data_IF_537799748721
#
_entry.id   IF_537799748721
#
_cell.length_a   1.000
_cell.length_b   1.000
_cell.length_c   1.000
_cell.angle_alpha   90.00
_cell.angle_beta   90.00
_cell.angle_gamma   90.00
#
_symmetry.space_group_name_H-M   'P 1'
#
loop_
_entity.id
_entity.type
_entity.pdbx_description
1 polymer ?
#
# COMPACT_ATOMS: atom_id res chain seq x y z
N UNK A 1 36.56 21.55 9.95
CA UNK A 1 37.21 20.31 8.63
C UNK A 1 36.95 18.51 9.54
N UNK A 2 36.12 18.46 10.34
CA UNK A 2 35.83 16.87 11.04
C UNK A 2 34.76 16.50 10.72
N UNK A 3 33.56 17.11 10.02
CA UNK A 3 32.05 16.51 9.30
C UNK A 3 32.70 15.54 8.11
N UNK A 4 33.82 16.10 7.26
CA UNK A 4 33.79 15.19 5.94
C UNK A 4 34.39 14.15 6.39
N UNK A 5 35.32 13.78 6.84
CA UNK A 5 36.16 12.19 7.40
C UNK A 5 35.26 11.11 8.36
N UNK A 6 34.24 11.82 8.67
CA UNK A 6 33.05 10.65 9.14
C UNK A 6 32.06 10.31 8.02
N UNK A 7 31.83 11.06 7.32
CA UNK A 7 30.87 10.92 6.05
C UNK A 7 31.22 9.72 5.22
N UNK A 8 33.00 10.10 4.86
CA UNK A 8 33.73 8.94 3.98
C UNK A 8 33.50 7.28 4.56
N UNK A 9 33.64 7.55 6.27
CA UNK A 9 33.83 6.37 6.85
C UNK A 9 32.67 5.32 6.95
N UNK A 10 31.32 6.43 7.31
CA UNK A 10 29.62 6.00 6.56
C UNK A 10 29.93 5.83 5.39
N UNK A 11 30.01 5.94 4.08
CA UNK A 11 29.79 5.58 3.09
C UNK A 11 30.81 4.06 2.43
N UNK A 12 31.97 3.97 2.82
CA UNK A 12 32.77 2.80 2.99
C UNK A 12 32.13 1.52 4.37
N UNK A 13 31.05 1.57 4.80
CA UNK A 13 30.06 0.95 5.73
C UNK A 13 28.88 0.75 4.90
N UNK A 14 28.53 1.40 4.32
CA UNK A 14 27.60 0.93 3.21
C UNK A 14 27.47 -0.36 2.30
N UNK A 15 28.89 -0.26 1.86
CA UNK A 15 28.92 -1.85 0.89
C UNK A 15 28.85 -2.51 1.65
N UNK A 16 29.56 -2.83 2.58
CA UNK A 16 29.88 -4.24 2.98
C UNK A 16 28.11 -4.78 3.60
N UNK A 17 28.10 -3.64 4.89
CA UNK A 17 26.44 -3.75 5.02
C UNK A 17 24.71 -3.86 3.86
N UNK A 18 25.28 -3.45 2.51
CA UNK A 18 24.27 -4.02 1.94
C UNK A 18 24.36 -5.08 1.29
N UNK A 19 25.98 -5.76 0.89
CA UNK A 19 26.18 -6.78 0.63
C UNK A 19 25.70 -7.73 1.89
N UNK A 20 26.21 -7.73 3.21
CA UNK A 20 25.32 -8.42 4.32
C UNK A 20 23.76 -8.39 4.46
N UNK A 21 23.03 -7.48 3.88
CA UNK A 21 21.77 -7.43 4.33
C UNK A 21 21.16 -8.64 2.32
N UNK A 22 22.25 -8.30 1.25
CA UNK A 22 21.62 -9.06 0.46
C UNK A 22 21.50 -10.61 0.71
N UNK A 23 23.00 -11.00 1.03
CA UNK A 23 23.31 -12.42 1.55
C UNK A 23 22.29 -12.92 2.67
N UNK A 24 21.77 -11.83 3.73
CA UNK A 24 20.93 -12.63 4.82
C UNK A 24 19.84 -12.75 4.14
N UNK A 25 19.00 -11.64 3.10
CA UNK A 25 17.95 -11.59 2.42
C UNK A 25 17.84 -12.95 1.29
N UNK A 26 18.86 -13.12 0.73
CA UNK A 26 18.61 -14.69 -0.05
C UNK A 26 18.99 -15.83 1.07
N UNK A 27 19.56 -16.08 2.27
CA UNK A 27 19.68 -16.81 3.06
C UNK A 27 18.40 -17.31 3.77
N UNK A 28 17.25 -16.27 4.00
CA UNK A 28 16.11 -16.31 4.49
C UNK A 28 15.07 -16.59 3.51
N UNK A 29 15.71 -16.85 2.30
CA UNK A 29 14.64 -17.04 1.23
C UNK A 29 13.81 -15.91 0.56
N UNK A 30 14.19 -14.59 0.71
CA UNK A 30 13.33 -13.81 0.74
C UNK A 30 12.54 -13.37 -0.44
N UNK A 31 12.98 -14.10 -1.81
CA UNK A 31 12.48 -13.98 -3.03
C UNK A 31 11.28 -14.69 -2.87
N UNK A 32 11.31 -15.95 -2.39
CA UNK A 32 10.00 -16.75 -2.24
C UNK A 32 9.15 -16.12 -1.27
N UNK A 33 9.51 -15.50 -0.18
CA UNK A 33 8.90 -15.45 0.77
C UNK A 33 7.90 -14.00 0.07
N UNK A 34 8.27 -13.01 -0.56
CA UNK A 34 7.86 -12.00 -0.94
C UNK A 34 7.03 -12.31 -2.34
N UNK A 35 7.42 -13.03 -3.21
CA UNK A 35 6.38 -13.84 -4.17
C UNK A 35 5.32 -14.40 -3.64
N UNK A 36 5.20 -15.54 -2.40
CA UNK A 36 4.37 -15.73 -2.01
C UNK A 36 3.46 -14.64 -1.24
N UNK A 37 3.88 -13.53 -0.83
CA UNK A 37 2.87 -12.76 -0.14
C UNK A 37 1.94 -11.87 -1.45
N UNK A 38 3.46 -11.24 -2.50
CA UNK A 38 2.64 -10.72 -3.57
C UNK A 38 1.67 -11.41 -4.35
N UNK A 39 1.71 -13.03 -4.47
CA UNK A 39 0.94 -13.58 -5.38
C UNK A 39 -0.90 -13.65 -4.55
N UNK A 40 -0.54 -14.33 -3.41
CA UNK A 40 -1.43 -14.49 -2.46
C UNK A 40 -2.73 -12.59 -2.44
N UNK A 41 -1.64 -11.55 -2.27
CA UNK A 41 -1.97 -10.73 -2.34
C UNK A 41 -2.95 -10.31 -3.76
N UNK A 42 -2.17 -10.98 -4.84
CA UNK A 42 -2.94 -10.25 -6.18
C UNK A 42 -4.21 -11.41 -6.51
N UNK A 43 -4.14 -12.35 -5.83
CA UNK A 43 -5.07 -13.75 -5.99
C UNK A 43 -6.19 -12.14 -5.07
N UNK A 44 -6.45 -11.73 -3.47
CA UNK A 44 -7.31 -11.02 -3.49
C UNK A 44 -7.50 -9.56 -3.25
N UNK A 45 -6.98 -8.94 -4.12
CA UNK A 45 -6.67 -8.00 -4.59
C UNK A 45 -8.36 -7.91 -6.16
N UNK A 46 -8.05 -8.47 -6.89
CA UNK A 46 -9.21 -8.86 -7.78
C UNK A 46 -11.06 -8.89 -7.42
N UNK A 47 -11.19 -9.68 -6.08
CA UNK A 47 -12.64 -9.46 -5.65
C UNK A 47 -12.42 -8.33 -4.82
N UNK A 48 -11.59 -7.85 -4.36
CA UNK A 48 -11.66 -6.69 -3.57
C UNK A 48 -12.16 -5.36 -4.38
N UNK A 49 -11.36 -5.31 -5.28
CA UNK A 49 -11.98 -4.70 -6.38
C UNK A 49 -13.56 -4.40 -7.07
N UNK A 50 -14.12 -6.09 -6.89
CA UNK A 50 -15.43 -5.81 -7.74
C UNK A 50 -16.60 -5.47 -6.66
N UNK A 51 -16.51 -6.00 -5.15
CA UNK A 51 -16.78 -5.85 -4.03
C UNK A 51 -16.75 -4.57 -3.68
N UNK A 52 -15.30 -3.14 -4.07
CA UNK A 52 -15.28 -2.45 -3.97
C UNK A 52 -16.43 -1.38 -4.67
N UNK A 53 -16.57 -1.98 -6.23
CA UNK A 53 -17.61 -1.36 -7.13
C UNK A 53 -19.07 -1.86 -7.15
N UNK A 54 -19.04 -2.78 -6.69
CA UNK A 54 -20.40 -3.48 -5.95
C UNK A 54 -20.85 -2.57 -4.38
N UNK A 55 -20.31 -2.01 -3.57
CA UNK A 55 -20.86 -1.37 -2.45
C UNK A 55 -20.67 0.42 -3.41
N UNK A 56 -20.11 1.10 -4.22
CA UNK A 56 -20.13 2.32 -5.16
C UNK A 56 -21.27 2.00 -5.46
N UNK A 57 -21.81 1.41 -6.24
CA UNK A 57 -23.11 1.16 -7.11
C UNK A 57 -24.07 1.37 -6.35
N UNK A 58 -23.86 1.35 -4.95
CA UNK A 58 -25.27 2.00 -3.81
C UNK A 58 -25.15 3.56 -3.82
N UNK A 59 -24.09 4.01 -4.26
CA UNK A 59 -24.01 5.43 -4.02
C UNK A 59 -24.11 6.22 -5.46
N UNK A 60 -23.38 5.32 -6.53
CA UNK A 60 -23.32 6.45 -7.40
C UNK A 60 -23.81 5.48 -8.95
N UNK A 61 -24.14 6.06 -9.88
CA UNK A 61 -25.03 4.89 -11.17
C UNK A 61 -24.15 4.42 -11.57
N UNK A 62 -24.75 3.52 -11.67
CA UNK A 62 -24.04 2.18 -12.73
C UNK A 62 -23.39 2.28 -13.72
N UNK A 63 -24.31 3.03 -14.93
CA UNK A 63 -23.58 3.49 -16.12
C UNK A 63 -21.80 4.20 -16.20
N UNK A 64 -22.12 5.16 -15.13
CA UNK A 64 -21.59 6.63 -14.64
C UNK A 64 -19.88 5.10 -14.43
N UNK A 65 -20.58 4.76 -13.23
CA UNK A 65 -19.69 3.74 -13.37
C UNK A 65 -18.69 2.90 -13.91
N UNK A 66 -19.53 2.40 -14.94
CA UNK A 66 -19.22 1.87 -16.33
C UNK A 66 -18.36 2.46 -17.22
N UNK A 67 -19.25 3.69 -17.57
CA UNK A 67 -18.09 4.70 -18.78
C UNK A 67 -16.95 5.13 -17.98
N UNK A 68 -16.43 5.18 -16.68
CA UNK A 68 -15.83 5.38 -15.95
C UNK A 68 -14.53 4.55 -16.17
N UNK A 69 -14.60 2.92 -16.09
CA UNK A 69 -13.85 2.30 -16.14
C UNK A 69 -13.74 1.89 -17.30
N UNK A 70 -14.47 1.83 -18.16
CA UNK A 70 -14.08 1.44 -19.65
C UNK A 70 -13.39 2.60 -20.23
N UNK A 71 -12.63 3.72 -19.52
CA UNK A 71 -11.81 5.01 -19.71
C UNK A 71 -10.54 4.30 -19.01
N UNK A 72 -10.96 4.04 -17.67
CA UNK A 72 -9.54 3.03 -17.03
C UNK A 72 -8.87 1.83 -17.41
N UNK A 73 -9.78 1.00 -18.39
CA UNK A 73 -9.48 -0.21 -18.40
C UNK A 73 -8.72 -0.20 -19.97
N UNK A 74 -9.20 0.52 -20.83
CA UNK A 74 -8.61 0.73 -21.99
C UNK A 74 -7.24 1.38 -22.31
N UNK A 75 -6.43 2.71 -21.04
CA UNK A 75 -5.51 2.75 -20.64
C UNK A 75 -4.82 1.74 -20.35
N UNK A 76 -5.46 0.36 -19.53
CA UNK A 76 -4.21 -0.52 -18.69
C UNK A 76 -4.38 -1.77 -19.52
N UNK A 77 -5.49 -2.54 -20.01
CA UNK A 77 -6.01 -3.33 -21.31
C UNK A 77 -6.05 -2.84 -22.42
N UNK A 78 -5.41 -2.57 -23.37
CA UNK A 78 -6.23 -2.07 -24.93
C UNK A 78 -7.00 -3.12 -25.20
N UNK A 79 -7.47 -2.71 -26.04
CA UNK A 79 -8.46 -3.79 -26.74
C UNK A 79 -9.66 -4.94 -25.82
N UNK A 80 -9.46 -4.88 -24.30
CA UNK A 80 -10.04 -6.07 -23.64
C UNK A 80 -11.33 -4.95 -22.74
N UNK A 81 -11.35 -3.75 -22.93
CA UNK A 81 -11.95 -2.94 -21.64
C UNK A 81 -13.13 -3.11 -22.21
N UNK A 82 -13.83 -3.33 -23.08
CA UNK A 82 -15.19 -3.88 -23.53
C UNK A 82 -15.94 -5.20 -22.84
N UNK A 83 -14.93 -6.32 -22.95
CA UNK A 83 -15.28 -7.70 -22.56
C UNK A 83 -14.91 -7.56 -21.10
N UNK A 84 -14.21 -7.09 -20.18
CA UNK A 84 -14.58 -6.42 -19.02
C UNK A 84 -15.50 -5.90 -18.37
N UNK A 85 -15.85 -4.45 -18.70
CA UNK A 85 -17.33 -3.84 -18.79
C UNK A 85 -18.41 -4.68 -18.87
N UNK A 86 -18.68 -5.37 -19.88
CA UNK A 86 -19.62 -6.72 -19.91
C UNK A 86 -19.80 -7.44 -18.41
N UNK A 87 -18.25 -8.49 -18.04
CA UNK A 87 -18.51 -9.24 -17.05
C UNK A 87 -19.14 -8.03 -15.91
N UNK A 88 -18.34 -7.17 -15.58
CA UNK A 88 -18.66 -6.22 -14.55
C UNK A 88 -20.47 -5.99 -14.29
N UNK A 89 -20.77 -5.61 -15.51
CA UNK A 89 -22.07 -5.42 -15.88
C UNK A 89 -23.15 -6.91 -15.47
N UNK A 90 -22.45 -7.93 -15.54
CA UNK A 90 -22.90 -9.31 -15.34
C UNK A 90 -23.29 -8.96 -13.69
N UNK A 91 -22.14 -9.01 -13.30
CA UNK A 91 -21.99 -8.67 -11.13
C UNK A 91 -22.85 -8.05 -10.55
N UNK A 92 -22.93 -6.69 -11.31
CA UNK A 92 -23.90 -5.58 -10.90
C UNK A 92 -25.87 -6.16 -10.82
N UNK A 93 -25.59 -6.85 -11.65
CA UNK A 93 -26.74 -7.65 -12.46
C UNK A 93 -27.23 -8.65 -11.24
N UNK A 94 -26.41 -9.59 -10.99
CA UNK A 94 -26.68 -10.48 -9.95
C UNK A 94 -25.65 -10.11 -8.36
N UNK A 95 -25.67 -9.12 -8.16
CA UNK A 95 -24.97 -8.77 -7.00
C UNK A 95 -25.25 -9.25 -5.75
N UNK A 96 -26.00 -9.79 -5.36
CA UNK A 96 -26.66 -10.49 -4.08
C UNK A 96 -25.86 -11.74 -4.00
N UNK A 97 -25.73 -12.68 -5.12
CA UNK A 97 -24.98 -14.28 -4.90
C UNK A 97 -23.55 -13.38 -5.45
N UNK A 98 -23.25 -13.02 -6.00
CA UNK A 98 -22.17 -12.33 -6.53
C UNK A 98 -21.04 -11.93 -5.76
N UNK A 99 -22.03 -11.03 -5.06
CA UNK A 99 -21.32 -10.49 -3.60
C UNK A 99 -20.82 -11.25 -2.98
N UNK A 100 -21.93 -11.97 -2.18
CA UNK A 100 -21.69 -13.22 -0.91
C UNK A 100 -20.50 -13.84 -1.59
N UNK A 101 -20.32 -14.59 -2.60
CA UNK A 101 -19.78 -15.34 -3.24
C UNK A 101 -17.63 -14.93 -3.51
N UNK A 102 -18.04 -13.64 -3.60
CA UNK A 102 -16.75 -12.75 -3.93
C UNK A 102 -15.89 -12.34 -2.21
N UNK A 103 -16.96 -12.04 -1.40
CA UNK A 103 -17.03 -11.73 -0.17
C UNK A 103 -15.86 -12.68 0.59
N UNK A 104 -16.56 -13.90 0.19
CA UNK A 104 -16.25 -15.31 0.46
C UNK A 104 -15.02 -15.67 0.58
N UNK A 105 -14.73 -15.49 -0.93
CA UNK A 105 -13.61 -15.91 -1.98
C UNK A 105 -12.27 -14.81 -1.46
N UNK A 106 -12.40 -13.15 -0.94
CA UNK A 106 -11.66 -12.58 -1.26
C UNK A 106 -11.29 -12.48 0.62
N UNK A 107 -12.27 -12.96 1.55
CA UNK A 107 -11.80 -13.46 3.12
C UNK A 107 -10.99 -14.70 2.74
N UNK A 108 -10.83 -15.72 1.87
CA UNK A 108 -10.21 -17.16 2.04
C UNK A 108 -8.64 -16.25 1.44
N UNK A 109 -8.54 -16.00 0.18
CA UNK A 109 -7.57 -15.47 -0.12
C UNK A 109 -6.40 -14.72 0.78
N UNK A 110 -7.29 -13.46 1.64
CA UNK A 110 -6.96 -12.64 2.34
C UNK A 110 -6.06 -13.54 3.34
N UNK A 111 -6.81 -14.37 4.22
CA UNK A 111 -6.46 -15.21 4.92
C UNK A 111 -5.34 -16.22 5.23
N UNK A 112 -5.29 -16.32 3.41
CA UNK A 112 -3.52 -16.60 2.95
C UNK A 112 -2.94 -15.67 2.90
N UNK A 113 -2.97 -14.75 2.44
CA UNK A 113 -2.10 -13.60 2.34
C UNK A 113 -1.46 -13.30 3.43
N UNK A 114 -2.70 -12.94 4.69
CA UNK A 114 -1.72 -13.00 6.30
C UNK A 114 -1.42 -13.59 6.70
N UNK A 115 -1.30 -15.25 6.70
CA UNK A 115 -0.63 -16.21 7.31
C UNK A 115 0.79 -16.46 6.69
N UNK A 116 1.01 -15.97 4.97
CA UNK A 116 1.90 -16.24 4.13
C UNK A 116 2.59 -14.85 4.62
N UNK A 117 2.00 -13.43 5.20
CA UNK A 117 2.75 -12.79 5.11
C UNK A 117 3.63 -12.32 7.14
N UNK A 118 2.62 -13.20 7.51
CA UNK A 118 3.18 -13.59 9.25
C UNK A 118 4.12 -14.57 9.22
N UNK A 119 4.09 -15.35 8.37
CA UNK A 119 5.30 -16.80 8.24
C UNK A 119 6.22 -15.68 7.94
N UNK A 120 6.37 -15.28 6.73
CA UNK A 120 7.60 -14.17 6.06
C UNK A 120 7.84 -13.23 7.10
N UNK A 121 7.08 -12.80 8.23
CA UNK A 121 7.32 -11.84 8.99
C UNK A 121 8.63 -12.67 10.78
N UNK A 122 7.77 -14.11 10.86
CA UNK A 122 8.51 -14.89 11.44
C UNK A 122 10.19 -15.30 11.22
N UNK A 123 10.52 -15.84 10.24
CA UNK A 123 11.39 -15.84 9.59
C UNK A 123 12.69 -14.81 9.19
N UNK A 124 12.02 -13.77 9.08
CA UNK A 124 13.17 -12.91 9.01
C UNK A 124 13.26 -11.68 10.39
N UNK A 125 12.16 -12.56 11.33
CA UNK A 125 12.78 -11.68 13.18
C UNK A 125 12.98 -13.24 13.80
N UNK A 126 13.86 -14.28 13.29
CA UNK A 126 13.46 -15.71 13.90
C UNK A 126 14.28 -15.99 15.38
N UNK A 127 15.11 -15.12 15.26
CA UNK A 127 16.09 -14.79 16.39
C UNK A 127 15.76 -13.84 17.67
N UNK A 128 14.27 -13.28 17.30
CA UNK A 128 13.41 -12.86 18.72
C UNK A 128 12.38 -13.43 18.86
N UNK A 129 11.89 -14.43 18.36
CA UNK A 129 10.78 -14.99 18.72
C UNK A 129 10.41 -15.85 19.43
N UNK A 130 10.85 -16.26 20.08
CA UNK A 130 11.54 -17.39 21.23
C UNK A 130 10.61 -17.17 22.46
N UNK A 131 10.37 -16.22 22.66
CA UNK A 131 10.16 -15.99 24.20
C UNK A 131 8.45 -15.08 24.69
N UNK A 132 7.98 -14.79 23.84
CA UNK A 132 6.22 -14.39 23.84
C UNK A 132 5.26 -14.55 22.61
N UNK A 133 4.40 -15.62 23.18
CA UNK A 133 3.06 -15.68 22.21
C UNK A 133 1.77 -14.83 22.55
N UNK A 134 1.70 -13.93 21.76
CA UNK A 134 0.88 -12.95 21.82
C UNK A 134 -0.67 -13.79 22.28
N UNK A 135 -1.66 -13.55 22.58
CA UNK A 135 -3.36 -14.37 22.74
C UNK A 135 -3.48 -14.42 21.09
N UNK A 136 -3.90 -15.88 20.99
CA UNK A 136 -3.88 -15.85 19.69
C UNK A 136 -5.54 -15.39 19.02
N UNK A 137 -6.47 -14.64 19.57
CA UNK A 137 -7.48 -13.87 19.05
C UNK A 137 -6.98 -12.63 18.86
N UNK A 138 -5.81 -11.80 19.49
CA UNK A 138 -5.07 -10.57 19.45
C UNK A 138 -4.55 -10.67 18.04
N UNK A 139 -3.26 -11.87 18.26
CA UNK A 139 -2.94 -12.47 16.49
C UNK A 139 -3.63 -12.15 15.34
N UNK A 140 -5.15 -12.81 15.56
CA UNK A 140 -6.02 -13.16 14.33
C UNK A 140 -6.91 -11.58 14.10
N UNK A 141 -7.26 -10.99 15.14
CA UNK A 141 -7.88 -9.60 14.79
C UNK A 141 -6.97 -8.30 14.28
N UNK A 142 -5.62 -8.46 14.80
CA UNK A 142 -4.79 -7.35 14.61
C UNK A 142 -4.45 -6.96 13.08
N UNK A 143 -4.77 -8.07 12.25
CA UNK A 143 -4.36 -7.50 10.74
C UNK A 143 -5.71 -6.69 10.45
N UNK A 144 -7.11 -7.20 10.62
CA UNK A 144 -7.87 -6.34 10.18
C UNK A 144 -8.26 -5.12 11.05
N UNK A 145 -7.85 -4.91 12.22
CA UNK A 145 -7.94 -3.66 12.74
C UNK A 145 -7.06 -2.99 12.25
N UNK A 146 -5.83 -3.14 11.37
CA UNK A 146 -5.37 -2.56 10.95
C UNK A 146 -5.39 -2.60 9.37
N UNK A 147 -5.94 -3.49 8.82
CA UNK A 147 -6.31 -3.01 7.52
C UNK A 147 -7.48 -1.75 7.38
N UNK A 148 -8.61 -1.47 8.29
CA UNK A 148 -9.63 -0.73 8.56
C UNK A 148 -8.63 1.01 8.63
N UNK A 149 -7.96 0.95 9.64
CA UNK A 149 -6.89 1.76 9.74
C UNK A 149 -6.25 2.61 8.23
N UNK A 150 -5.83 1.19 7.71
CA UNK A 150 -5.15 1.73 6.16
C UNK A 150 -6.34 2.05 5.62
N UNK A 151 -7.37 1.54 5.16
CA UNK A 151 -8.62 2.13 4.92
C UNK A 151 -8.81 3.70 4.91
N UNK A 152 -9.34 3.58 6.16
CA UNK A 152 -9.58 4.86 6.60
C UNK A 152 -8.17 6.22 6.37
N UNK A 153 -7.25 5.87 6.54
CA UNK A 153 -5.73 6.34 5.71
C UNK A 153 -5.86 7.02 4.79
N UNK A 154 -6.13 5.95 3.74
CA UNK A 154 -6.46 5.89 2.53
C UNK A 154 -7.67 7.08 2.08
N UNK A 155 -8.71 6.99 2.45
CA UNK A 155 -9.66 8.03 2.68
C UNK A 155 -9.87 9.45 2.70
N UNK A 156 -9.01 9.35 3.66
CA UNK A 156 -8.29 11.05 3.80
C UNK A 156 -7.53 11.02 3.24
N UNK A 157 -6.68 10.74 2.74
CA UNK A 157 -5.46 10.88 1.74
C UNK A 157 -6.46 11.37 0.03
N UNK A 158 -7.15 10.39 0.16
CA UNK A 158 -8.00 10.96 -1.12
C UNK A 158 -9.14 12.28 -0.78
N UNK A 159 -9.26 12.68 -0.03
CA UNK A 159 -10.17 13.67 0.52
C UNK A 159 -9.35 14.98 0.62
N UNK A 160 -8.46 14.78 1.41
CA UNK A 160 -6.94 16.05 1.17
C UNK A 160 -6.58 16.49 0.06
N UNK A 161 -6.17 15.01 -0.67
CA UNK A 161 -5.78 15.38 -1.93
C UNK A 161 -6.48 16.36 -3.36
N UNK A 162 -7.73 15.48 -3.09
CA UNK A 162 -8.95 16.22 -3.54
C UNK A 162 -9.32 18.01 -3.68
N UNK A 163 -9.00 18.05 -1.80
CA UNK A 163 -9.25 19.54 -1.59
C UNK A 163 -7.74 20.32 -2.13
N UNK A 164 -6.92 19.68 -1.91
CA UNK A 164 -5.37 20.24 -2.45
C UNK A 164 -5.63 20.67 -3.97
N UNK A 165 -6.41 19.39 -4.62
CA UNK A 165 -6.23 19.60 -6.11
C UNK A 165 -7.36 21.21 -6.60
N UNK A 166 -8.76 21.29 -5.72
CA UNK A 166 -9.13 21.68 -5.94
C UNK A 166 -8.80 23.46 -5.71
N UNK A 167 -8.08 23.60 -4.73
CA UNK A 167 -7.78 24.80 -3.74
C UNK A 167 -6.31 25.21 -5.19
N UNK A 168 -5.58 24.48 -4.97
CA UNK A 168 -4.82 24.50 -6.13
C UNK A 168 -5.05 24.89 -7.67
N UNK A 169 -6.09 24.39 -7.70
CA UNK A 169 -6.88 25.26 -9.51
C UNK A 169 -7.21 26.64 -9.18
N UNK A 170 -7.54 27.22 -8.04
CA UNK A 170 -7.58 28.46 -8.02
C UNK A 170 -6.69 29.59 -8.26
N UNK A 171 -6.75 30.69 -9.21
CA UNK A 171 -5.20 31.66 -8.97
C UNK A 171 -5.93 32.69 -8.34
N UNK A 172 -4.60 32.51 -7.57
CA UNK A 172 -4.27 33.74 -6.50
C UNK A 172 -4.03 35.32 -6.86
N UNK A 173 -4.09 36.28 -6.76
CA UNK A 173 -3.66 37.84 -7.46
C UNK A 173 -2.97 38.51 -6.44
N UNK A 174 -1.66 37.42 -6.20
CA UNK A 174 -0.28 38.09 -5.46
C UNK A 174 0.21 39.55 -6.05
N UNK A 175 0.30 40.95 -5.49
CA UNK A 175 1.13 41.75 -5.86
C UNK A 175 0.92 41.82 -6.93
N UNK A 176 -0.76 41.68 -8.00
CA UNK A 176 -1.15 42.44 -9.16
C UNK A 176 -0.67 41.44 -10.04
N UNK A 177 -0.44 39.99 -10.05
CA UNK A 177 0.07 39.12 -11.17
C UNK A 177 -0.47 38.10 -10.46
N UNK A 178 -1.62 37.07 -11.67
CA UNK A 178 -1.70 35.78 -10.89
C UNK A 178 -1.07 35.27 -11.06
N UNK A 179 -0.38 34.35 -9.71
CA UNK A 179 0.35 33.31 -9.40
C UNK A 179 -0.53 31.94 -9.55
N UNK A 180 -0.07 31.18 -10.22
CA UNK A 180 -1.33 29.88 -9.22
C UNK A 180 -0.62 29.03 -8.28
N UNK A 181 -1.49 28.74 -7.27
CA UNK A 181 -1.57 27.41 -6.51
C UNK A 181 -0.99 26.05 -6.23
N UNK A 182 -0.67 26.14 -7.66
CA UNK A 182 -0.79 24.71 -8.86
C UNK A 182 0.89 24.32 -8.36
N UNK A 183 1.67 24.64 -8.22
CA UNK A 183 3.10 23.92 -8.64
C UNK A 183 2.99 23.62 -6.22
N UNK A 184 2.52 24.64 -5.53
CA UNK A 184 2.53 24.48 -4.22
C UNK A 184 1.53 23.40 -3.51
N UNK A 185 0.66 23.14 -4.36
CA UNK A 185 -0.50 22.76 -4.39
C UNK A 185 0.35 21.11 -4.61
N UNK A 186 0.71 20.70 -5.60
CA UNK A 186 1.56 19.63 -6.17
C UNK A 186 2.47 19.30 -4.91
N UNK A 187 3.27 20.30 -5.07
CA UNK A 187 4.35 19.78 -3.67
C UNK A 187 3.97 19.37 -2.74
N UNK A 188 2.72 19.89 -1.77
CA UNK A 188 2.12 19.67 -1.05
C UNK A 188 1.68 17.84 -0.70
N UNK A 189 1.01 17.83 -2.10
CA UNK A 189 0.23 16.52 -2.15
C UNK A 189 1.11 15.75 -2.66
N UNK A 190 2.18 15.71 -2.72
CA UNK A 190 3.50 14.77 -3.23
C UNK A 190 4.22 14.45 -1.54
N UNK A 191 4.49 15.48 -0.58
CA UNK A 191 5.10 15.84 0.04
C UNK A 191 4.08 14.74 1.20
N UNK A 192 2.94 14.84 0.93
CA UNK A 192 1.76 14.09 1.87
C UNK A 192 1.99 12.62 1.29
N UNK A 193 2.16 12.62 -0.37
CA UNK A 193 1.97 10.78 -0.83
C UNK A 193 3.59 10.22 -0.44
N UNK A 194 4.32 10.77 0.09
CA UNK A 194 5.50 10.06 0.31
C UNK A 194 5.60 10.04 1.54
N UNK A 195 4.73 11.21 2.64
CA UNK A 195 5.26 11.23 3.88
C UNK A 195 4.24 9.72 4.63
N UNK A 196 3.07 9.94 3.89
CA UNK A 196 1.77 8.59 3.77
C UNK A 196 2.65 7.14 4.40
N UNK A 197 3.36 7.03 2.72
CA UNK A 197 4.00 5.81 2.44
C UNK A 197 5.09 5.13 2.94
N UNK A 198 5.77 6.02 3.82
CA UNK A 198 6.72 6.62 4.83
C UNK A 198 5.76 5.52 6.19
N UNK A 199 5.25 6.52 6.74
CA UNK A 199 4.18 5.85 7.84
C UNK A 199 3.99 4.60 7.48
N UNK A 200 3.15 4.47 6.22
CA UNK A 200 2.38 3.09 5.92
C UNK A 200 3.40 1.81 6.30
N UNK A 201 4.60 1.98 5.64
CA UNK A 201 5.78 0.82 6.02
C UNK A 201 6.02 0.88 7.22
N UNK A 202 6.54 2.31 8.16
CA UNK A 202 6.57 1.72 8.90
C UNK A 202 5.43 1.27 9.66
N UNK A 203 4.25 1.27 9.51
CA UNK A 203 3.24 1.11 10.42
C UNK A 203 3.45 -0.70 10.08
N UNK A 204 3.56 -1.28 9.23
CA UNK A 204 3.53 -1.98 8.99
C UNK A 204 4.69 -3.27 9.49
N UNK A 205 5.91 -2.42 9.71
CA UNK A 205 7.14 -2.70 11.17
C UNK A 205 6.75 -2.72 11.96
N UNK A 206 5.96 -1.85 12.75
CA UNK A 206 5.33 -1.99 14.19
C UNK A 206 4.74 -2.89 14.13
N UNK A 207 3.53 -2.93 13.56
CA UNK A 207 2.42 -3.70 14.04
C UNK A 207 2.15 -5.45 13.35
N UNK A 208 2.86 -5.54 12.57
CA UNK A 208 2.72 -7.36 12.36
C UNK A 208 4.14 -8.23 13.01
N UNK A 209 5.27 -7.52 13.48
CA UNK A 209 6.41 -8.66 14.18
C UNK A 209 5.75 -8.84 15.61
N UNK A 210 5.92 -9.95 16.37
CA UNK A 210 5.31 -10.91 17.63
C UNK A 210 6.31 -9.57 18.22
N UNK A 211 7.78 -8.67 17.78
CA UNK A 211 8.45 -8.74 18.83
C UNK A 211 8.08 -6.70 19.14
N UNK A 212 8.80 -6.39 19.70
CA UNK A 212 8.75 -4.64 20.09
C UNK A 212 10.06 -4.33 19.06
N UNK A 213 9.40 -3.79 18.08
CA UNK A 213 10.66 -3.16 17.18
C UNK A 213 10.54 -1.14 18.16
N UNK A 214 11.50 -0.91 17.92
CA UNK A 214 11.69 0.29 18.28
C UNK A 214 11.07 1.63 17.22
N UNK A 215 10.39 2.45 17.61
CA UNK A 215 10.26 3.07 16.58
C UNK A 215 10.63 3.55 15.51
N UNK A 216 12.02 4.45 16.47
CA UNK A 216 13.46 4.66 15.15
C UNK A 216 13.54 3.78 14.14
N UNK A 217 14.03 2.26 14.37
CA UNK A 217 14.01 1.14 13.36
C UNK A 217 12.58 1.02 12.18
N UNK A 218 11.87 1.10 12.85
CA UNK A 218 10.75 1.08 12.06
C UNK A 218 10.59 2.02 11.01
N UNK A 219 10.87 3.40 11.48
CA UNK A 219 10.76 4.44 10.74
C UNK A 219 12.13 4.46 9.79
N UNK A 220 13.36 4.02 10.30
CA UNK A 220 14.74 3.98 9.29
C UNK A 220 14.17 2.77 7.86
N UNK A 221 13.41 1.80 8.57
CA UNK A 221 12.79 0.69 7.39
C UNK A 221 12.30 1.22 7.07
N UNK A 222 11.24 2.01 7.03
CA UNK A 222 9.65 2.62 6.17
C UNK A 222 10.50 3.57 5.22
N UNK A 223 11.18 4.03 6.00
CA UNK A 223 12.16 5.36 4.69
C UNK A 223 12.80 4.37 3.91
N UNK A 224 13.87 3.66 3.98
CA UNK A 224 14.37 3.11 3.21
C UNK A 224 13.54 2.15 1.83
N UNK A 225 12.42 1.54 2.30
CA UNK A 225 11.78 0.83 1.46
C UNK A 225 10.64 2.35 1.04
N UNK A 226 10.62 2.54 1.54
CA UNK A 226 9.50 3.93 0.23
C UNK A 226 10.18 4.42 -0.41
N UNK A 227 12.00 4.92 -0.06
CA UNK A 227 12.76 5.23 -1.11
C UNK A 227 12.74 4.28 -2.18
N UNK A 228 13.29 2.55 -2.11
CA UNK A 228 13.23 2.33 -3.32
C UNK A 228 11.90 1.89 -3.87
N UNK A 229 11.06 1.86 -3.33
CA UNK A 229 9.36 2.16 -4.10
C UNK A 229 9.24 3.57 -4.91
N UNK A 230 9.56 4.16 -4.68
CA UNK A 230 9.88 5.81 -5.37
C UNK A 230 10.98 5.49 -6.42
N UNK A 231 12.42 4.92 -6.09
CA UNK A 231 13.10 4.46 -7.19
C UNK A 231 12.64 3.62 -8.37
N UNK A 232 11.71 2.81 -8.30
CA UNK A 232 11.16 1.78 -9.18
C UNK A 232 9.61 2.43 -9.48
N UNK A 233 9.01 3.15 -8.85
CA UNK A 233 7.75 3.85 -9.60
C UNK A 233 8.17 4.95 -11.06
N UNK A 234 9.38 5.29 -10.72
CA UNK A 234 10.04 6.77 -11.73
C UNK A 234 10.90 5.59 -12.93
#
# INVERSE_FOLDING_TARGET
MRLSRQSASLFKRLGPFALAVIKQFRANQGFLLAGAVAYYTLLSLVPLLILVLLALSHVVDEERLLVTLRTLLEFVVPGQADALVGELRNFFTHREVVGSVLLLTMLFFSALAFTVLENAMSVIFFHRVKIKRRHFLVSAVMPYVFIVFLGLGLLITTVVSGIFQFIGAQNITFFGQPRSLGPLAGLLIYLMGVTGEILLLSSIYLVMPVGRLSLRHALIGGATAAVLWEITRH
#
